data_IF_702332959966
#
_entry.id   IF_702332959966
#
_cell.length_a   1.000
_cell.length_b   1.000
_cell.length_c   1.000
_cell.angle_alpha   90.00
_cell.angle_beta   90.00
_cell.angle_gamma   90.00
#
_symmetry.space_group_name_H-M   'P 1'
#
loop_
_entity.id
_entity.type
_entity.pdbx_description
1 polymer ?
#
# COMPACT_ATOMS: atom_id res chain seq x y z
N UNK A 1 42.11 0.37 -41.65
CA UNK A 1 42.86 -0.78 -40.66
C UNK A 1 44.11 0.33 -40.74
N UNK A 2 45.35 -0.12 -39.09
CA UNK A 2 44.21 -1.36 -38.49
C UNK A 2 44.54 -0.34 -37.00
N UNK A 3 44.16 -1.00 -36.33
CA UNK A 3 44.04 -1.45 -34.57
C UNK A 3 45.13 -1.98 -33.98
N UNK A 4 46.04 -1.80 -33.17
CA UNK A 4 47.08 -1.78 -32.06
C UNK A 4 47.35 -1.61 -30.68
N UNK A 5 46.68 -2.24 -30.01
CA UNK A 5 47.04 -2.17 -28.44
C UNK A 5 48.02 -2.74 -27.97
N UNK A 6 49.07 -1.98 -27.12
CA UNK A 6 49.85 -2.69 -25.89
C UNK A 6 49.72 -1.69 -24.65
N UNK A 7 49.28 -1.97 -23.28
CA UNK A 7 49.89 -2.37 -22.03
C UNK A 7 51.14 -2.29 -21.96
N UNK A 8 51.58 -1.82 -20.47
CA UNK A 8 50.78 -2.19 -19.09
C UNK A 8 51.30 -1.20 -18.52
N UNK A 9 51.42 -1.27 -16.92
CA UNK A 9 51.33 -1.85 -15.84
C UNK A 9 50.29 -1.77 -14.78
N UNK A 10 50.45 -2.15 -13.60
CA UNK A 10 49.27 -1.55 -12.39
C UNK A 10 50.64 -1.84 -10.95
N UNK A 11 50.05 -1.25 -10.23
CA UNK A 11 50.90 -0.82 -8.97
C UNK A 11 49.56 -1.15 -8.08
N UNK A 12 49.70 -1.92 -6.89
CA UNK A 12 48.62 -1.80 -5.91
C UNK A 12 49.54 -0.78 -4.91
N UNK A 13 48.50 -0.31 -3.85
CA UNK A 13 48.56 0.29 -3.10
C UNK A 13 47.90 -0.17 -1.80
N UNK A 14 47.49 -1.31 -1.53
CA UNK A 14 46.58 -1.51 -0.44
C UNK A 14 46.82 -0.73 1.27
N UNK A 15 45.85 0.13 1.40
CA UNK A 15 45.44 0.71 2.91
C UNK A 15 44.52 0.13 3.76
N UNK A 16 44.83 -0.83 4.64
CA UNK A 16 43.64 -1.75 5.52
C UNK A 16 43.32 -0.52 6.47
N UNK A 17 42.50 -0.15 5.86
CA UNK A 17 41.43 0.84 6.89
C UNK A 17 40.31 -0.37 7.03
N UNK A 18 40.37 -0.91 8.66
CA UNK A 18 39.74 -1.86 8.92
C UNK A 18 38.24 -0.68 9.29
N UNK A 19 36.92 -1.20 8.65
CA UNK A 19 35.92 -1.19 8.52
C UNK A 19 35.33 -2.75 9.71
N UNK A 20 35.11 -1.92 10.66
CA UNK A 20 34.44 -2.67 11.26
C UNK A 20 33.20 -3.48 10.72
N UNK A 21 33.24 -4.87 10.35
CA UNK A 21 32.23 -5.36 9.77
C UNK A 21 30.39 -5.22 10.58
N UNK A 22 30.02 -4.66 9.89
CA UNK A 22 28.23 -4.38 9.97
C UNK A 22 28.07 -5.56 9.15
N UNK A 23 27.44 -6.70 10.10
CA UNK A 23 26.97 -7.98 9.20
C UNK A 23 25.63 -7.37 8.52
N UNK A 24 25.72 -6.85 6.98
CA UNK A 24 24.67 -6.52 5.99
C UNK A 24 23.83 -8.19 6.56
N UNK A 25 23.00 -8.22 7.49
CA UNK A 25 22.08 -9.50 7.17
C UNK A 25 21.37 -9.23 6.35
N UNK A 26 21.74 -9.40 5.26
CA UNK A 26 20.78 -8.91 3.85
C UNK A 26 19.59 -10.31 4.23
N UNK A 27 18.52 -9.16 4.61
CA UNK A 27 17.42 -10.14 5.40
C UNK A 27 16.58 -10.48 3.22
N UNK A 28 17.06 -11.38 3.60
CA UNK A 28 15.87 -12.47 2.29
C UNK A 28 14.59 -12.16 2.92
N UNK A 29 14.01 -11.06 2.45
CA UNK A 29 12.56 -10.81 2.22
C UNK A 29 12.57 -11.64 0.86
N UNK A 30 11.91 -12.82 1.71
CA UNK A 30 11.50 -14.06 0.61
C UNK A 30 10.23 -13.47 -0.19
N UNK A 31 9.91 -12.90 -1.12
CA UNK A 31 8.72 -12.59 -2.10
C UNK A 31 8.27 -13.85 -2.43
N UNK A 32 7.20 -13.81 -1.51
CA UNK A 32 5.92 -15.03 -1.90
C UNK A 32 5.89 -15.35 -3.39
N UNK A 33 6.76 -15.89 -3.83
CA UNK A 33 6.09 -15.95 -5.13
C UNK A 33 4.68 -16.07 -5.17
N UNK A 34 3.73 -16.44 -6.83
CA UNK A 34 2.35 -16.16 -6.78
C UNK A 34 1.94 -17.66 -6.66
N UNK A 35 2.37 -19.00 -6.10
CA UNK A 35 2.34 -20.10 -5.68
C UNK A 35 2.47 -20.22 -4.30
N UNK A 36 3.02 -19.51 -3.63
CA UNK A 36 3.50 -19.66 -1.87
C UNK A 36 2.70 -18.79 -1.03
N UNK A 37 2.34 -19.70 0.36
CA UNK A 37 1.15 -19.00 0.84
C UNK A 37 1.22 -18.09 1.58
N UNK A 38 0.72 -16.95 2.06
CA UNK A 38 1.06 -15.69 2.68
C UNK A 38 0.48 -16.08 3.94
N UNK A 39 1.12 -15.57 5.36
CA UNK A 39 0.14 -16.15 6.56
C UNK A 39 0.19 -14.98 6.90
N UNK A 40 -1.07 -15.51 7.59
CA UNK A 40 -2.12 -14.30 8.18
C UNK A 40 -2.12 -13.72 9.58
N UNK A 41 -1.57 -12.89 9.85
CA UNK A 41 -0.41 -12.23 11.23
C UNK A 41 -0.65 -10.96 11.25
N UNK A 42 -0.53 -10.17 12.34
CA UNK A 42 -0.20 -8.27 12.43
C UNK A 42 0.54 -7.65 11.79
N UNK A 43 1.42 -8.24 10.57
CA UNK A 43 2.28 -7.54 9.72
C UNK A 43 3.37 -6.58 10.42
N UNK A 44 4.39 -7.12 11.18
CA UNK A 44 5.02 -6.00 11.77
C UNK A 44 5.50 -5.54 11.36
N UNK A 45 6.61 -5.62 9.94
CA UNK A 45 7.30 -4.58 8.95
C UNK A 45 6.40 -3.92 8.26
N UNK A 46 5.16 -4.06 8.29
CA UNK A 46 4.22 -2.78 7.39
C UNK A 46 4.44 -1.41 8.02
N UNK A 47 3.91 -0.58 7.38
CA UNK A 47 3.91 1.03 7.29
C UNK A 47 2.59 1.24 8.07
N UNK A 48 2.58 1.58 9.08
CA UNK A 48 1.02 1.43 9.38
C UNK A 48 0.58 3.17 10.03
N UNK A 49 1.24 3.72 9.79
CA UNK A 49 1.12 5.46 10.60
C UNK A 49 -0.05 6.01 10.75
N UNK A 50 -0.80 6.16 11.65
CA UNK A 50 -2.10 7.05 11.65
C UNK A 50 -1.77 8.58 11.75
N UNK A 51 -0.78 9.14 11.92
CA UNK A 51 -0.49 10.43 11.47
C UNK A 51 -0.95 10.96 13.08
N UNK A 52 -1.79 10.39 13.94
CA UNK A 52 -2.60 11.20 14.96
C UNK A 52 -1.55 12.23 15.35
N UNK A 53 -1.97 13.18 16.10
CA UNK A 53 -1.37 14.84 16.29
C UNK A 53 -0.22 15.03 15.30
N UNK A 54 0.55 14.74 14.19
CA UNK A 54 1.26 15.45 12.98
C UNK A 54 0.26 15.68 12.15
N UNK A 55 -0.43 15.59 11.76
CA UNK A 55 -1.83 15.53 10.44
C UNK A 55 -1.21 16.73 9.52
N UNK A 56 -1.38 17.95 10.37
CA UNK A 56 -1.23 18.74 9.80
C UNK A 56 0.29 19.02 9.14
N UNK A 57 1.24 18.47 9.76
CA UNK A 57 2.63 18.99 10.08
C UNK A 57 3.22 17.99 8.90
N UNK A 58 2.14 16.36 8.32
CA UNK A 58 2.58 15.93 7.36
C UNK A 58 1.77 16.34 5.88
N UNK A 59 0.90 16.76 6.32
CA UNK A 59 0.42 17.40 4.80
C UNK A 59 0.95 18.42 4.50
N UNK A 60 1.70 19.83 5.36
CA UNK A 60 2.69 20.17 4.44
C UNK A 60 3.77 19.84 4.50
N UNK A 61 4.26 18.60 4.23
CA UNK A 61 5.60 17.76 4.57
C UNK A 61 5.13 17.29 3.06
N UNK A 62 3.71 16.43 2.79
CA UNK A 62 3.54 16.17 1.68
C UNK A 62 3.45 17.41 0.62
N UNK A 63 3.02 18.13 0.86
CA UNK A 63 2.59 19.56 -0.58
C UNK A 63 4.28 20.04 -0.76
N UNK A 64 4.96 20.43 0.16
CA UNK A 64 5.88 20.93 -0.13
C UNK A 64 7.26 20.39 -0.25
N UNK A 65 7.66 18.73 0.07
CA UNK A 65 8.39 18.05 -0.26
C UNK A 65 8.02 16.50 -1.13
N UNK A 66 7.43 16.19 -0.54
CA UNK A 66 7.18 14.39 -0.83
C UNK A 66 6.55 14.40 -2.21
N UNK A 67 5.28 15.38 -2.38
CA UNK A 67 4.84 15.20 -3.52
C UNK A 67 5.97 15.70 -5.18
N UNK A 68 6.69 16.53 -4.87
CA UNK A 68 8.05 16.95 -5.60
C UNK A 68 9.06 15.74 -5.51
N UNK A 69 9.58 15.07 -4.99
CA UNK A 69 10.64 14.24 -4.86
C UNK A 69 9.81 12.81 -5.15
N UNK A 70 8.66 12.42 -5.21
CA UNK A 70 8.33 11.30 -5.55
C UNK A 70 7.62 11.17 -6.79
N UNK A 71 7.36 12.80 -7.38
CA UNK A 71 7.11 12.39 -8.84
C UNK A 71 7.87 11.95 -10.00
N UNK A 72 8.27 11.07 -9.42
CA UNK A 72 9.00 9.76 -10.67
C UNK A 72 8.51 8.49 -10.84
N UNK A 73 8.82 7.78 -12.08
CA UNK A 73 8.36 6.45 -12.05
C UNK A 73 8.18 5.79 -10.52
N UNK A 74 7.51 4.94 -10.34
CA UNK A 74 6.14 4.33 -11.13
C UNK A 74 5.03 5.76 -10.58
N UNK A 75 5.39 6.38 -9.79
CA UNK A 75 4.10 7.20 -9.14
C UNK A 75 3.69 8.49 -9.88
N UNK A 76 4.68 8.51 -10.66
CA UNK A 76 4.51 10.08 -11.95
C UNK A 76 3.31 10.08 -12.62
N UNK A 77 3.22 8.70 -13.48
CA UNK A 77 2.74 8.24 -14.46
C UNK A 77 0.98 8.34 -14.13
N UNK A 78 0.67 7.28 -12.78
CA UNK A 78 -0.63 7.30 -12.14
C UNK A 78 -1.00 8.28 -11.76
N UNK A 79 -0.26 9.53 -11.13
CA UNK A 79 -0.71 10.75 -10.46
C UNK A 79 -1.06 11.60 -11.24
N UNK A 80 -0.37 11.68 -12.27
CA UNK A 80 -0.85 12.03 -13.64
C UNK A 80 -2.11 11.75 -14.20
N UNK A 81 -2.24 10.83 -14.35
CA UNK A 81 -3.20 10.30 -14.74
C UNK A 81 -4.52 10.49 -13.97
N UNK A 82 -4.49 10.52 -12.08
CA UNK A 82 -5.41 11.03 -11.34
C UNK A 82 -6.05 12.18 -11.71
N UNK A 83 -4.87 13.04 -11.96
CA UNK A 83 -5.72 14.57 -12.20
C UNK A 83 -7.29 14.57 -13.32
N UNK A 84 -7.78 13.59 -13.83
CA UNK A 84 -8.81 13.83 -14.23
C UNK A 84 -10.24 12.98 -13.58
N UNK A 85 -9.94 12.83 -12.33
CA UNK A 85 -10.46 12.37 -11.18
C UNK A 85 -11.20 13.81 -10.48
N UNK A 86 -12.49 14.02 -10.39
CA UNK A 86 -12.97 15.03 -9.77
C UNK A 86 -13.99 14.41 -8.91
N UNK A 87 -14.15 15.12 -7.68
CA UNK A 87 -15.32 14.86 -6.30
C UNK A 87 -16.45 15.82 -6.30
N UNK A 88 -17.68 14.81 -5.94
CA UNK A 88 -18.55 15.42 -5.91
C UNK A 88 -19.11 16.39 -4.59
N UNK A 89 -18.26 15.61 -3.49
CA UNK A 89 -18.20 15.83 -2.34
C UNK A 89 -17.59 17.17 -1.81
N UNK A 90 -17.55 17.72 -0.57
CA UNK A 90 -16.98 18.81 0.16
C UNK A 90 -16.19 18.79 1.27
N UNK A 91 -15.89 17.23 1.69
CA UNK A 91 -14.80 16.87 2.71
C UNK A 91 -13.64 16.75 2.10
N UNK A 92 -12.71 16.50 0.65
CA UNK A 92 -11.92 16.20 0.36
C UNK A 92 -10.57 16.97 -0.60
N UNK A 93 -9.63 17.37 -0.01
CA UNK A 93 -8.95 18.80 -1.39
C UNK A 93 -8.42 17.41 -2.33
N UNK A 94 -7.99 18.40 -3.32
CA UNK A 94 -8.18 17.97 -4.78
C UNK A 94 -6.52 16.57 -4.76
N UNK A 95 -5.52 17.13 -4.05
CA UNK A 95 -4.38 15.57 -3.79
C UNK A 95 -5.45 14.54 -3.19
N UNK A 96 -5.99 14.59 -2.16
CA UNK A 96 -6.71 13.52 -1.55
C UNK A 96 -8.01 12.68 -2.76
N UNK A 97 -8.42 13.19 -3.45
CA UNK A 97 -8.96 12.82 -4.65
C UNK A 97 -8.08 12.21 -5.34
N UNK A 98 -6.94 12.55 -5.70
CA UNK A 98 -5.61 11.85 -6.63
C UNK A 98 -5.30 10.92 -5.88
N UNK A 99 -4.96 10.94 -4.84
CA UNK A 99 -4.54 9.67 -4.33
C UNK A 99 -5.26 8.71 -4.29
N UNK A 100 -6.77 8.72 -3.77
CA UNK A 100 -7.68 7.16 -4.08
C UNK A 100 -7.69 7.00 -5.42
N UNK A 101 -7.82 7.92 -6.34
CA UNK A 101 -7.57 7.54 -8.12
C UNK A 101 -6.57 7.11 -8.52
N UNK A 102 -5.37 7.40 -7.96
CA UNK A 102 -4.22 6.98 -8.42
C UNK A 102 -4.25 5.58 -8.02
N UNK A 103 -4.75 5.28 -6.69
CA UNK A 103 -4.56 3.78 -5.95
C UNK A 103 -5.68 3.04 -6.67
N UNK A 104 -7.00 3.36 -6.98
CA UNK A 104 -7.82 2.53 -7.45
C UNK A 104 -8.09 2.51 -9.04
N UNK A 105 -7.89 3.39 -9.70
CA UNK A 105 -8.14 3.20 -11.50
C UNK A 105 -6.94 4.38 -12.15
N UNK A 106 -5.43 4.83 -11.46
CA UNK A 106 -4.35 4.97 -12.14
C UNK A 106 -3.76 4.18 -13.30
N UNK A 107 -3.24 5.08 -14.10
CA UNK A 107 -2.85 4.18 -15.21
C UNK A 107 -1.15 4.92 -15.56
N UNK A 108 -0.45 3.48 -15.54
CA UNK A 108 0.13 2.32 -14.85
C UNK A 108 -0.75 2.19 -13.70
N UNK A 109 -1.27 0.74 -13.22
CA UNK A 109 -1.70 0.49 -11.42
C UNK A 109 -0.89 0.68 -10.72
N UNK A 110 -1.04 1.58 -9.95
CA UNK A 110 0.22 1.44 -8.64
C UNK A 110 -0.02 1.06 -7.55
N UNK A 111 -1.12 0.63 -7.19
CA UNK A 111 -1.73 -0.29 -6.11
C UNK A 111 -1.02 -1.59 -5.68
N UNK A 112 -0.41 -2.32 -6.84
CA UNK A 112 0.43 -3.40 -6.42
C UNK A 112 1.80 -3.71 -5.83
N UNK A 113 2.71 -1.87 -6.12
CA UNK A 113 3.81 -2.15 -6.17
C UNK A 113 4.22 -1.12 -4.69
N UNK A 114 2.60 -0.08 -4.58
CA UNK A 114 2.43 0.56 -3.26
C UNK A 114 1.91 -0.01 -1.73
N UNK A 115 1.30 -1.22 -2.42
CA UNK A 115 0.75 -2.20 -0.92
C UNK A 115 1.80 -2.93 -0.94
N UNK A 116 2.82 -3.57 -1.98
CA UNK A 116 3.96 -4.83 -1.58
C UNK A 116 5.30 -3.58 -0.80
N UNK A 117 5.96 -2.05 -0.85
CA UNK A 117 6.69 -1.51 -0.35
C UNK A 117 5.59 -1.22 1.37
N UNK A 118 4.39 -0.93 1.13
CA UNK A 118 3.38 -0.48 2.47
C UNK A 118 3.89 -1.78 3.48
N UNK A 119 3.51 -3.03 2.95
CA UNK A 119 3.46 -4.48 3.39
C UNK A 119 5.22 -4.44 4.07
N UNK A 120 6.13 -3.99 3.35
CA UNK A 120 7.33 -4.47 3.65
C UNK A 120 8.44 -3.87 4.41
N UNK A 121 8.36 -2.16 4.37
CA UNK A 121 9.25 -1.83 3.83
C UNK A 121 9.36 -0.48 5.39
N UNK A 122 9.06 -1.10 6.58
CA UNK A 122 8.69 0.04 7.94
C UNK A 122 9.88 0.79 8.09
N UNK A 123 11.09 -0.28 8.21
CA UNK A 123 12.49 0.20 8.03
C UNK A 123 13.39 1.11 7.38
N UNK A 124 12.51 1.29 6.14
CA UNK A 124 12.98 1.80 4.83
C UNK A 124 12.22 3.38 5.17
N UNK A 125 10.99 3.44 6.37
CA UNK A 125 10.27 4.39 6.47
C UNK A 125 10.73 5.72 6.61
N UNK A 126 11.82 6.14 7.28
CA UNK A 126 12.26 7.72 7.48
C UNK A 126 13.64 7.50 6.37
N UNK A 127 13.84 7.10 5.37
CA UNK A 127 14.92 6.84 4.59
C UNK A 127 14.11 6.46 2.86
N UNK A 128 14.01 5.10 2.52
CA UNK A 128 14.37 5.37 1.07
C UNK A 128 12.95 5.14 0.56
N UNK A 129 11.85 5.07 1.51
CA UNK A 129 9.80 4.66 1.34
C UNK A 129 9.73 5.89 0.51
N UNK A 130 9.10 4.91 -1.03
CA UNK A 130 8.98 6.15 -1.79
C UNK A 130 7.53 6.76 -2.36
N UNK A 131 6.45 6.49 -1.77
CA UNK A 131 5.16 6.30 -1.28
C UNK A 131 4.64 7.34 -0.28
N UNK A 132 5.50 8.31 0.56
CA UNK A 132 4.70 9.31 1.90
C UNK A 132 3.57 9.66 1.59
N UNK A 133 3.70 10.71 0.17
CA UNK A 133 2.19 11.13 -0.17
C UNK A 133 1.09 10.39 -0.65
N UNK A 134 1.43 8.86 -1.03
CA UNK A 134 0.48 8.34 -1.58
C UNK A 134 -0.53 7.93 0.29
N UNK A 135 0.50 7.16 0.66
CA UNK A 135 0.21 6.83 2.60
C UNK A 135 -0.65 7.75 3.03
N UNK A 136 0.41 8.68 3.23
CA UNK A 136 -0.68 9.92 3.91
C UNK A 136 -1.85 10.49 3.46
N UNK A 137 -1.72 10.65 2.34
CA UNK A 137 -3.25 11.01 1.68
C UNK A 137 -4.53 10.12 1.63
N UNK A 138 -3.67 9.01 1.27
CA UNK A 138 -5.12 7.65 1.57
C UNK A 138 -5.13 7.59 3.37
N UNK A 139 -4.37 7.59 4.07
CA UNK A 139 -4.92 7.72 5.56
C UNK A 139 -5.64 8.71 5.99
N UNK A 140 -5.28 9.93 5.61
CA UNK A 140 -6.19 10.78 5.97
C UNK A 140 -7.35 11.09 5.43
N UNK A 141 -7.77 10.86 4.05
CA UNK A 141 -9.00 10.66 3.30
C UNK A 141 -9.96 9.94 3.92
N UNK A 142 -9.52 8.63 4.16
CA UNK A 142 -9.96 7.43 4.72
C UNK A 142 -10.56 7.72 6.15
N UNK A 143 -9.64 8.90 7.29
CA UNK A 143 -10.02 9.89 8.30
C UNK A 143 -11.13 10.96 7.77
N UNK A 144 -11.01 11.80 6.76
CA UNK A 144 -12.20 12.51 6.69
C UNK A 144 -13.23 12.41 6.37
N UNK A 145 -13.24 11.20 5.70
CA UNK A 145 -14.61 10.16 5.04
C UNK A 145 -15.35 9.38 6.71
N UNK A 146 -14.54 9.49 7.29
CA UNK A 146 -15.23 8.34 8.24
C UNK A 146 -16.54 9.58 8.79
N UNK A 147 -17.99 8.69 8.21
CA UNK A 147 -18.80 9.18 8.99
C UNK A 147 -18.96 8.28 10.48
N UNK A 148 -19.95 8.60 11.51
CA UNK A 148 -20.41 8.34 12.59
C UNK A 148 -21.37 7.38 12.37
N UNK A 149 -21.21 6.19 11.44
CA UNK A 149 -22.46 5.55 10.95
C UNK A 149 -21.79 4.47 11.32
N UNK A 150 -23.13 3.40 11.01
CA UNK A 150 -23.08 1.65 11.27
C UNK A 150 -21.63 0.99 10.16
N UNK A 151 -21.62 -0.02 10.84
CA UNK A 151 -20.48 -1.19 9.90
C UNK A 151 -21.45 -1.54 8.77
N UNK A 152 -20.34 -1.81 7.61
CA UNK A 152 -20.87 -2.33 6.55
C UNK A 152 -20.17 -4.06 6.34
N UNK A 153 -20.71 -4.88 5.72
CA UNK A 153 -19.91 -5.83 5.40
C UNK A 153 -19.39 -5.49 3.99
N UNK A 154 -18.14 -5.62 3.64
CA UNK A 154 -17.57 -5.68 2.40
C UNK A 154 -16.44 -7.08 1.75
N UNK A 155 -16.61 -7.59 0.99
CA UNK A 155 -15.23 -8.42 0.07
C UNK A 155 -14.30 -8.35 -0.45
N UNK A 156 -13.49 -9.08 -0.06
CA UNK A 156 -12.23 -9.03 -0.63
C UNK A 156 -11.77 -10.43 -1.44
N UNK A 157 -11.51 -10.58 -2.82
CA UNK A 157 -10.90 -11.51 -3.51
C UNK A 157 -9.48 -11.32 -3.76
N UNK A 158 -8.76 -12.37 -4.27
CA UNK A 158 -6.78 -12.48 -3.79
C UNK A 158 -7.01 -13.40 -4.82
N UNK A 159 -5.87 -13.22 -5.35
CA UNK A 159 -5.10 -14.17 -6.29
C UNK A 159 -4.08 -14.57 -5.74
N UNK A 160 -3.68 -14.21 -4.39
CA UNK A 160 -2.56 -15.06 -3.83
C UNK A 160 -3.63 -15.75 -2.20
N UNK A 161 -2.95 -16.80 -2.04
CA UNK A 161 -2.99 -17.54 -1.07
C UNK A 161 -2.61 -17.54 0.21
N UNK A 162 -3.78 -16.65 0.93
CA UNK A 162 -3.50 -16.59 2.40
C UNK A 162 -3.59 -17.92 3.39
N UNK A 163 -3.18 -18.30 4.36
CA UNK A 163 -3.34 -19.15 5.32
C UNK A 163 -2.91 -18.89 6.62
N UNK A 164 -3.97 -19.62 7.47
CA UNK A 164 -3.97 -19.13 8.84
C UNK A 164 -5.24 -19.85 9.96
N UNK A 165 -4.98 -19.20 11.19
CA UNK A 165 -6.26 -19.97 11.71
C UNK A 165 -6.90 -18.64 12.09
N UNK A 166 -8.76 -19.51 11.58
CA UNK A 166 -9.19 -18.56 12.19
C UNK A 166 -9.54 -18.21 13.82
N UNK A 167 -10.27 -17.25 13.86
CA UNK A 167 -10.37 -16.71 15.68
C UNK A 167 -8.90 -16.36 15.95
N UNK A 168 -8.15 -15.48 14.92
CA UNK A 168 -6.99 -14.66 15.34
C UNK A 168 -7.14 -13.18 14.88
N UNK A 169 -6.49 -12.45 15.36
CA UNK A 169 -6.34 -10.65 15.16
C UNK A 169 -5.55 -10.78 13.72
N UNK A 170 -5.74 -10.41 12.70
CA UNK A 170 -4.84 -10.40 11.79
C UNK A 170 -5.20 -9.05 11.23
N UNK A 171 -4.38 -8.70 10.54
CA UNK A 171 -3.94 -7.06 9.66
C UNK A 171 -3.60 -7.75 8.29
N UNK A 172 -4.21 -6.34 7.28
CA UNK A 172 -3.22 -6.66 6.11
C UNK A 172 -1.94 -5.98 5.81
N UNK A 173 -1.30 -5.08 6.51
CA UNK A 173 -0.47 -4.80 6.02
C UNK A 173 -0.10 -3.58 5.38
N UNK A 174 -1.25 -3.07 4.71
CA UNK A 174 -1.35 -2.18 3.48
C UNK A 174 -3.49 -2.28 2.97
N UNK A 175 -3.21 -0.81 2.52
CA UNK A 175 -4.27 -0.56 2.13
C UNK A 175 -5.04 -1.81 1.06
N UNK A 176 -6.21 -2.52 2.19
CA UNK A 176 -6.72 -3.13 1.54
C UNK A 176 -8.20 -2.91 0.40
N UNK A 177 -8.28 -3.10 -0.42
CA UNK A 177 -9.56 -2.57 -1.59
C UNK A 177 -10.31 -3.96 -1.10
N UNK A 178 -11.76 -3.64 -0.89
CA UNK A 178 -12.91 -4.46 -0.51
C UNK A 178 -14.23 -4.09 -1.40
N UNK A 179 -15.06 -5.08 -2.19
CA UNK A 179 -16.14 -4.29 -2.53
C UNK A 179 -17.46 -4.59 -1.56
N UNK A 180 -18.76 -4.17 -1.85
CA UNK A 180 -20.09 -4.49 -1.92
C UNK A 180 -20.53 -5.43 -2.90
N UNK A 181 -20.07 -5.55 -4.10
CA UNK A 181 -20.10 -7.04 -4.58
C UNK A 181 -19.15 -7.82 -4.54
N UNK A 182 -19.80 -8.96 -3.54
CA UNK A 182 -18.96 -10.41 -3.30
C UNK A 182 -18.05 -10.95 -4.48
N UNK A 183 -18.79 -11.18 -5.84
CA UNK A 183 -18.52 -11.95 -6.50
C UNK A 183 -17.43 -11.52 -7.81
N UNK A 184 -17.12 -10.47 -6.83
CA UNK A 184 -15.65 -9.56 -7.86
C UNK A 184 -14.84 -10.58 -8.71
N UNK A 185 -14.72 -11.62 -9.28
CA UNK A 185 -13.57 -12.35 -9.78
C UNK A 185 -12.68 -12.35 -10.16
N UNK A 186 -12.35 -11.01 -11.35
CA UNK A 186 -11.29 -10.55 -11.72
C UNK A 186 -10.21 -9.83 -10.76
N UNK A 187 -10.57 -9.72 -9.55
CA UNK A 187 -9.64 -9.96 -8.47
C UNK A 187 -8.96 -11.10 -7.60
N UNK A 188 -9.28 -12.66 -8.21
CA UNK A 188 -9.03 -13.71 -8.06
C UNK A 188 -9.39 -14.80 -7.08
N UNK A 189 -9.38 -16.17 -7.15
CA UNK A 189 -10.01 -17.19 -6.48
C UNK A 189 -9.22 -17.79 -5.58
N UNK A 190 -8.10 -17.56 -4.98
CA UNK A 190 -7.19 -17.74 -3.80
C UNK A 190 -7.67 -18.09 -2.77
N UNK A 191 -7.77 -16.87 -2.64
CA UNK A 191 -8.53 -15.98 -0.83
C UNK A 191 -9.57 -15.30 -0.88
N UNK A 192 -10.69 -15.21 -0.19
CA UNK A 192 -11.62 -14.22 -0.19
C UNK A 192 -11.69 -14.36 1.60
N UNK A 193 -12.53 -12.87 1.37
CA UNK A 193 -12.70 -12.27 2.66
C UNK A 193 -13.40 -12.04 3.07
N UNK A 194 -14.26 -12.05 4.36
CA UNK A 194 -15.86 -11.40 4.36
C UNK A 194 -15.00 -10.30 5.65
N UNK A 195 -15.06 -8.98 5.51
CA UNK A 195 -14.96 -7.59 6.05
C UNK A 195 -16.29 -6.86 7.03
N UNK A 196 -15.96 -6.95 7.83
CA UNK A 196 -16.90 -6.24 8.57
C UNK A 196 -15.73 -4.50 8.95
N UNK A 197 -16.55 -3.66 7.69
CA UNK A 197 -15.80 -2.67 8.20
C UNK A 197 -16.83 -1.08 8.64
N UNK A 198 -15.92 -0.27 9.49
CA UNK A 198 -16.56 0.85 9.65
C UNK A 198 -16.26 2.02 8.49
N UNK A 199 -15.55 1.97 7.72
CA UNK A 199 -14.97 2.74 6.20
C UNK A 199 -15.83 2.70 5.05
N UNK A 200 -16.42 3.68 4.61
CA UNK A 200 -17.31 3.37 3.28
C UNK A 200 -16.36 4.06 2.71
N UNK A 201 -15.73 4.17 1.96
CA UNK A 201 -15.45 5.10 0.90
C UNK A 201 -15.63 4.86 -0.33
N UNK A 202 -17.33 5.28 -0.55
CA UNK A 202 -17.86 4.78 -1.69
C UNK A 202 -17.81 6.22 -2.58
N UNK A 203 -17.53 6.08 -3.92
CA UNK A 203 -17.90 6.73 -5.08
C UNK A 203 -16.32 7.68 -5.64
N UNK A 204 -15.74 6.97 -6.22
CA UNK A 204 -15.24 7.35 -7.54
C UNK A 204 -15.76 6.60 -8.47
N UNK A 205 -16.61 7.49 -9.40
CA UNK A 205 -17.23 6.15 -9.62
C UNK A 205 -17.09 5.66 -11.45
N UNK A 206 -17.25 4.33 -11.40
CA UNK A 206 -17.57 3.95 -12.76
C UNK A 206 -18.44 2.33 -12.40
N UNK A 207 -19.59 2.04 -14.00
CA UNK A 207 -20.15 1.19 -14.12
C UNK A 207 -19.42 0.12 -14.23
N UNK A 208 -19.95 -1.50 -14.21
CA UNK A 208 -21.12 -2.05 -14.04
C UNK A 208 -21.13 -3.26 -13.92
N UNK A 209 -22.03 -4.18 -13.50
CA UNK A 209 -22.84 -5.25 -13.36
C UNK A 209 -22.54 -6.81 -12.19
N UNK A 210 -23.24 -6.68 -11.54
CA UNK A 210 -24.04 -8.55 -11.82
C UNK A 210 -23.21 -9.43 -11.02
N UNK A 211 -24.26 -10.62 -10.76
CA UNK A 211 -23.84 -11.43 -9.52
C UNK A 211 -24.41 -12.60 -9.29
N UNK A 212 -23.57 -13.51 -9.74
CA UNK A 212 -23.17 -14.67 -8.68
C UNK A 212 -21.81 -15.88 -8.46
N UNK A 213 -22.27 -16.34 -6.99
CA UNK A 213 -21.75 -17.11 -6.47
C UNK A 213 -20.40 -17.33 -5.80
N UNK A 214 -20.38 -16.80 -4.56
CA UNK A 214 -19.53 -18.04 -3.43
C UNK A 214 -18.11 -18.34 -3.59
N UNK A 215 -17.45 -18.23 -2.66
CA UNK A 215 -16.23 -18.81 -1.88
C UNK A 215 -16.41 -18.68 -0.37
N UNK A 216 -15.36 -19.51 0.15
CA UNK A 216 -14.99 -19.72 2.16
C UNK A 216 -14.83 -18.33 2.40
N UNK A 217 -15.86 -18.36 3.13
CA UNK A 217 -15.86 -17.22 4.24
C UNK A 217 -14.67 -16.96 5.69
N UNK A 218 -13.70 -16.02 5.12
CA UNK A 218 -12.74 -15.84 6.33
C UNK A 218 -13.15 -14.50 7.46
N UNK A 219 -13.88 -14.33 8.62
CA UNK A 219 -14.37 -13.22 8.96
C UNK A 219 -13.14 -12.70 9.75
N UNK A 220 -12.83 -11.72 9.76
CA UNK A 220 -12.27 -10.47 10.41
C UNK A 220 -13.24 -9.93 11.87
N UNK A 221 -12.86 -9.94 12.37
CA UNK A 221 -13.76 -9.21 13.71
C UNK A 221 -12.65 -7.82 13.91
N UNK A 222 -12.44 -6.64 13.93
CA UNK A 222 -12.12 -5.92 14.66
C UNK A 222 -12.54 -5.35 15.76
N UNK A 223 -11.25 -5.26 16.56
CA UNK A 223 -11.89 -5.12 18.34
C UNK A 223 -12.09 -3.60 18.32
N UNK A 224 -13.21 -3.46 18.52
CA UNK A 224 -13.59 -1.81 19.19
C UNK A 224 -13.10 -1.45 20.61
N UNK A 225 -11.84 -0.23 20.04
CA UNK A 225 -11.25 0.23 21.22
C UNK A 225 -12.24 1.43 21.50
N UNK A 226 -13.02 0.80 22.59
CA UNK A 226 -13.83 1.69 23.64
C UNK A 226 -12.30 2.98 24.44
N UNK A 227 -12.20 3.75 24.09
CA UNK A 227 -11.90 4.85 24.64
C UNK A 227 -12.97 5.98 24.98
N UNK A 228 -13.50 5.60 26.34
CA UNK A 228 -14.36 6.82 27.25
C UNK A 228 -13.27 7.24 27.71
N UNK A 229 -13.85 8.29 28.58
CA UNK A 229 -13.48 9.41 29.43
C UNK A 229 -12.79 8.31 30.82
#
# INVERSE_FOLDING_TARGET
MGRDNILTFAVLCIFHVWTLGVDSKMVHLHQPGLNSSIPLDMVPDSVDDMYNGCTEQMYNKVQKEYLVHENKEPFKNAWKWAERCYNVGNKLSHNHIKAICAYTTGHPSIHSEFNQAVRTNRYEYTTSFQFHSLHFLLTDAIRLLKKKQSCHITYRRTKRKFVGKVNKTIRFGYFASSSLNKDNSEFGDKSCFEIETLFNVTEVLKKEDDPTLWCDVVKQTTEHQNSQE
#
